data_IF_706290200684
#
_entry.id   IF_706290200684
#
_cell.length_a   1.000
_cell.length_b   1.000
_cell.length_c   1.000
_cell.angle_alpha   90.00
_cell.angle_beta   90.00
_cell.angle_gamma   90.00
#
_symmetry.space_group_name_H-M   'P 1'
#
loop_
_entity.id
_entity.type
_entity.pdbx_description
1 polymer ?
#
# COMPACT_ATOMS: atom_id res chain seq x y z
N UNK A 1 2.67 -26.44 19.46
CA UNK A 1 2.13 -24.89 19.74
C UNK A 1 1.99 -24.80 21.25
N UNK A 2 1.72 -23.89 21.96
CA UNK A 2 1.96 -23.20 23.11
C UNK A 2 0.69 -23.05 22.94
N UNK A 3 -0.33 -23.01 24.27
CA UNK A 3 -1.74 -22.57 24.25
C UNK A 3 -2.05 -21.10 24.14
N UNK A 4 -0.73 -20.02 24.38
CA UNK A 4 -0.77 -18.67 23.77
C UNK A 4 -0.88 -18.57 22.44
N UNK A 5 0.08 -19.25 21.50
CA UNK A 5 0.03 -19.66 20.03
C UNK A 5 -1.19 -20.32 19.34
N UNK A 6 -2.05 -21.28 20.25
CA UNK A 6 -3.31 -21.63 20.06
C UNK A 6 -4.44 -20.13 19.81
N UNK A 7 -4.44 -19.49 21.15
CA UNK A 7 -5.69 -18.61 21.20
C UNK A 7 -4.81 -16.99 20.14
N UNK A 8 -3.55 -16.75 19.75
CA UNK A 8 -3.49 -15.63 19.00
C UNK A 8 -3.82 -16.47 17.25
N UNK A 9 -3.13 -17.80 17.36
CA UNK A 9 -3.85 -18.54 15.54
C UNK A 9 -5.43 -18.74 15.27
N UNK A 10 -6.00 -18.72 16.44
CA UNK A 10 -7.55 -18.64 16.41
C UNK A 10 -8.23 -17.56 15.46
N UNK A 11 -7.81 -16.52 16.68
CA UNK A 11 -8.23 -14.77 16.63
C UNK A 11 -7.75 -14.50 15.26
N UNK A 12 -6.58 -15.15 14.72
CA UNK A 12 -6.00 -14.80 13.13
C UNK A 12 -7.47 -15.28 12.58
N UNK A 13 -6.97 -16.82 12.32
CA UNK A 13 -8.15 -17.34 11.37
C UNK A 13 -9.60 -16.75 11.64
N UNK A 14 -9.55 -16.30 12.28
CA UNK A 14 -11.78 -15.88 12.81
C UNK A 14 -11.19 -14.41 11.98
N UNK A 15 -10.50 -13.64 12.28
CA UNK A 15 -10.18 -12.24 11.71
C UNK A 15 -9.73 -12.39 9.54
N UNK A 16 -8.99 -13.91 9.39
CA UNK A 16 -9.09 -13.68 8.06
C UNK A 16 -10.06 -14.34 7.14
N UNK A 17 -11.22 -15.05 7.98
CA UNK A 17 -12.51 -15.91 7.86
C UNK A 17 -13.41 -14.66 7.57
N UNK A 18 -13.24 -13.62 8.50
CA UNK A 18 -14.12 -12.32 8.70
C UNK A 18 -14.43 -11.49 7.70
N UNK A 19 -12.93 -11.35 7.22
CA UNK A 19 -12.99 -10.11 5.92
C UNK A 19 -12.97 -11.07 4.75
N UNK A 20 -13.04 -12.73 4.76
CA UNK A 20 -13.64 -13.56 3.41
C UNK A 20 -15.21 -12.90 3.51
N UNK A 21 -15.90 -13.10 4.84
CA UNK A 21 -17.60 -13.06 4.76
C UNK A 21 -18.01 -11.81 4.17
N UNK A 22 -17.19 -10.53 5.05
CA UNK A 22 -17.44 -9.23 4.22
C UNK A 22 -17.06 -8.95 2.93
N UNK A 23 -16.14 -9.47 2.00
CA UNK A 23 -15.87 -9.47 0.44
C UNK A 23 -16.74 -10.07 0.06
N UNK A 24 -17.52 -11.82 0.28
CA UNK A 24 -18.74 -12.22 -0.39
C UNK A 24 -20.00 -11.41 -0.43
N UNK A 25 -20.30 -10.92 1.16
CA UNK A 25 -21.94 -9.92 1.43
C UNK A 25 -21.72 -8.88 0.39
N UNK A 26 -20.53 -7.90 0.61
CA UNK A 26 -20.50 -6.82 -0.13
C UNK A 26 -20.41 -6.69 -1.39
N UNK A 27 -19.60 -7.91 -2.05
CA UNK A 27 -19.72 -7.80 -3.35
C UNK A 27 -21.33 -8.26 -4.50
N UNK A 28 -22.19 -9.23 -3.25
CA UNK A 28 -23.56 -9.33 -3.41
C UNK A 28 -24.54 -8.10 -3.87
N UNK A 29 -24.00 -7.26 -2.62
CA UNK A 29 -24.87 -6.29 -2.36
C UNK A 29 -24.28 -5.35 -3.33
N UNK A 30 -23.17 -4.81 -3.62
CA UNK A 30 -22.96 -4.02 -4.83
C UNK A 30 -23.43 -4.65 -6.37
N UNK A 31 -23.46 -5.78 -6.70
CA UNK A 31 -24.07 -6.48 -7.91
C UNK A 31 -25.54 -6.19 -7.81
N UNK A 32 -26.74 -6.07 -6.63
CA UNK A 32 -27.76 -5.57 -7.24
C UNK A 32 -28.33 -3.99 -6.55
N UNK A 33 -27.07 -3.32 -5.67
CA UNK A 33 -27.76 -2.14 -5.84
C UNK A 33 -26.82 -0.89 -6.64
N UNK A 34 -26.01 -1.58 -7.73
CA UNK A 34 -24.76 -0.68 -8.01
C UNK A 34 -25.58 -0.63 -9.66
N UNK A 35 -26.69 0.08 -10.37
CA UNK A 35 -27.09 0.20 -11.83
C UNK A 35 -25.97 0.83 -12.67
N UNK A 36 -25.02 0.46 -12.66
CA UNK A 36 -23.88 0.89 -14.01
C UNK A 36 -22.91 -0.09 -14.33
N UNK A 37 -21.71 -0.24 -15.66
CA UNK A 37 -21.48 -1.42 -15.86
C UNK A 37 -20.62 -1.91 -15.73
N UNK A 38 -20.64 -3.46 -15.37
CA UNK A 38 -20.17 -4.48 -14.58
C UNK A 38 -18.11 -3.64 -14.56
N UNK A 39 -17.70 -3.33 -15.48
CA UNK A 39 -16.05 -2.56 -15.40
C UNK A 39 -16.19 -1.74 -14.21
N UNK A 40 -17.35 -0.66 -14.42
CA UNK A 40 -17.17 0.34 -13.71
C UNK A 40 -17.71 -0.38 -12.06
N UNK A 41 -18.39 -1.22 -11.65
CA UNK A 41 -18.42 -1.64 -10.77
C UNK A 41 -17.14 -2.75 -10.10
N UNK A 42 -16.77 -3.38 -10.79
CA UNK A 42 -15.25 -3.90 -10.11
C UNK A 42 -13.82 -3.12 -10.18
N UNK A 43 -13.80 -2.16 -10.93
CA UNK A 43 -12.26 -1.27 -10.90
C UNK A 43 -12.50 -0.29 -10.04
N UNK A 44 -13.94 0.52 -9.93
CA UNK A 44 -13.82 1.75 -9.49
C UNK A 44 -14.94 2.24 -8.30
N UNK A 45 -15.91 0.67 -8.23
CA UNK A 45 -16.82 0.71 -7.25
C UNK A 45 -17.97 1.66 -7.34
N UNK A 46 -18.20 2.24 -8.58
CA UNK A 46 -19.51 3.16 -9.21
C UNK A 46 -19.41 4.60 -8.68
N UNK A 47 -17.97 4.79 -8.10
CA UNK A 47 -18.12 5.99 -7.84
C UNK A 47 -18.88 6.78 -6.00
N UNK A 48 -19.05 5.29 -5.49
CA UNK A 48 -20.04 5.96 -4.34
C UNK A 48 -19.85 5.91 -3.08
N UNK A 49 -18.33 6.18 -3.28
CA UNK A 49 -17.59 6.82 -1.52
C UNK A 49 -18.14 7.84 -0.93
N UNK A 50 -18.08 7.69 0.17
CA UNK A 50 -18.36 8.50 1.34
C UNK A 50 -17.35 9.25 1.70
N UNK A 51 -17.15 10.66 2.49
CA UNK A 51 -15.94 11.04 2.98
C UNK A 51 -14.78 10.06 3.96
N UNK A 52 -15.88 9.28 4.71
CA UNK A 52 -15.34 8.25 5.93
C UNK A 52 -14.58 7.30 5.03
N UNK A 53 -15.66 6.58 4.62
CA UNK A 53 -14.87 5.26 3.78
C UNK A 53 -13.59 5.98 2.63
N UNK A 54 -13.61 6.83 1.79
CA UNK A 54 -12.88 7.53 1.15
C UNK A 54 -11.43 7.72 1.51
N UNK A 55 -11.33 8.01 2.99
CA UNK A 55 -10.04 8.48 3.71
C UNK A 55 -9.69 6.98 4.40
N UNK A 56 -10.86 6.07 4.99
CA UNK A 56 -9.71 5.48 5.58
C UNK A 56 -8.97 3.68 4.11
N UNK A 57 -9.99 4.10 3.17
CA UNK A 57 -9.92 3.05 2.27
C UNK A 57 -8.49 3.99 1.40
N UNK A 58 -7.93 5.14 1.35
CA UNK A 58 -6.44 5.49 1.32
C UNK A 58 -6.04 5.20 1.84
N UNK A 59 -6.31 5.17 3.71
CA UNK A 59 -5.04 5.47 4.53
C UNK A 59 -4.90 4.09 4.17
N UNK A 60 -5.65 2.84 4.46
CA UNK A 60 -5.47 1.55 4.42
C UNK A 60 -4.31 0.96 3.04
N UNK A 61 -4.76 1.59 2.03
CA UNK A 61 -4.36 1.01 0.78
C UNK A 61 -2.38 1.56 1.03
N UNK A 62 -2.67 3.10 1.40
CA UNK A 62 -0.96 3.51 1.89
C UNK A 62 -0.42 2.93 2.78
N UNK A 63 -1.13 2.68 3.97
CA UNK A 63 -0.23 1.69 4.93
C UNK A 63 0.46 0.24 4.90
N UNK A 64 0.98 0.10 4.27
CA UNK A 64 1.51 -1.37 4.61
C UNK A 64 2.23 -2.21 5.01
N UNK A 65 2.97 -3.30 4.82
CA UNK A 65 3.85 -4.00 5.86
C UNK A 65 5.17 -3.24 5.91
N UNK A 66 5.39 -2.27 4.87
CA UNK A 66 6.66 -1.60 5.43
C UNK A 66 6.47 -0.39 6.37
N UNK A 67 4.80 0.00 6.27
CA UNK A 67 4.64 1.13 7.53
C UNK A 67 4.01 0.85 8.67
N UNK A 68 3.73 -0.75 8.65
CA UNK A 68 3.01 -1.20 10.23
C UNK A 68 4.25 -2.17 10.82
N UNK A 69 5.29 -2.87 9.83
CA UNK A 69 6.03 -4.11 10.14
C UNK A 69 7.74 -3.59 10.21
N UNK A 70 8.33 -3.31 8.71
CA UNK A 70 9.55 -3.41 8.86
C UNK A 70 9.94 -1.76 8.91
N UNK A 71 9.19 -0.69 8.74
CA UNK A 71 9.58 0.45 8.95
C UNK A 71 9.64 0.46 10.37
N UNK A 72 8.50 0.14 11.15
CA UNK A 72 8.64 0.33 12.30
C UNK A 72 9.56 -0.42 13.31
N UNK A 73 9.92 -1.91 12.61
CA UNK A 73 11.07 -2.60 13.05
C UNK A 73 12.94 -1.81 12.75
N UNK A 74 12.59 -1.09 11.60
CA UNK A 74 13.78 -0.71 11.24
C UNK A 74 14.23 0.29 11.95
N UNK A 75 13.37 1.33 12.42
CA UNK A 75 13.44 1.99 13.69
C UNK A 75 13.62 2.10 15.18
N UNK A 76 13.20 0.76 15.30
CA UNK A 76 13.67 0.20 17.04
C UNK A 76 15.11 -0.56 16.16
N UNK A 77 15.45 -1.34 15.60
CA UNK A 77 16.63 -1.83 15.34
C UNK A 77 18.07 -1.29 15.11
N UNK A 78 17.61 -0.31 13.94
CA UNK A 78 19.07 0.55 12.89
C UNK A 78 19.02 1.92 13.30
N UNK A 79 17.50 2.46 12.94
CA UNK A 79 17.45 3.83 12.57
C UNK A 79 17.09 5.38 13.73
N UNK A 80 16.67 5.02 14.26
CA UNK A 80 15.60 5.38 15.50
C UNK A 80 14.88 6.19 15.50
N UNK A 81 14.43 7.71 15.43
CA UNK A 81 14.10 8.64 15.10
C UNK A 81 14.17 9.37 13.61
N UNK A 82 15.55 9.11 13.16
CA UNK A 82 15.42 9.43 11.77
C UNK A 82 14.43 8.63 10.96
N UNK A 83 14.36 6.98 11.05
CA UNK A 83 12.82 6.53 10.20
C UNK A 83 11.51 6.60 10.83
N UNK A 84 11.46 7.44 12.05
CA UNK A 84 10.24 7.83 12.65
C UNK A 84 10.10 9.81 11.07
N UNK A 85 10.78 10.46 11.39
CA UNK A 85 11.24 11.20 10.44
C UNK A 85 10.93 11.25 9.04
N UNK A 86 11.18 10.03 8.68
CA UNK A 86 10.80 9.74 7.37
C UNK A 86 9.69 8.94 7.04
N UNK A 87 9.11 8.75 7.96
CA UNK A 87 7.23 8.66 8.20
C UNK A 87 6.59 9.66 8.24
N UNK A 88 6.74 11.02 8.88
CA UNK A 88 6.25 12.21 8.99
C UNK A 88 5.87 12.89 8.19
N UNK A 89 6.38 12.77 7.04
CA UNK A 89 6.28 13.36 5.89
C UNK A 89 4.81 12.43 4.76
N UNK A 90 4.39 11.36 5.15
CA UNK A 90 3.26 10.66 4.62
C UNK A 90 1.89 11.12 5.30
N UNK A 91 1.86 11.94 7.08
CA UNK A 91 0.71 12.26 7.65
C UNK A 91 -0.12 13.34 6.57
N UNK A 92 0.49 14.36 5.58
CA UNK A 92 -0.66 15.20 4.46
C UNK A 92 -0.71 14.24 3.53
N UNK A 93 -0.16 12.96 2.78
CA UNK A 93 -0.86 12.59 1.94
C UNK A 93 -1.78 12.38 1.51
N UNK A 94 -2.88 12.05 2.32
CA UNK A 94 -4.34 12.05 1.98
C UNK A 94 -4.92 13.45 1.32
N UNK A 95 -4.40 14.74 2.41
CA UNK A 95 -4.47 15.91 1.48
C UNK A 95 -3.96 16.22 0.43
N UNK A 96 -2.72 15.62 -0.14
CA UNK A 96 -1.56 16.12 -1.28
C UNK A 96 -3.03 15.44 -2.33
N UNK A 97 -3.24 14.16 -2.12
CA UNK A 97 -3.74 13.58 -2.99
C UNK A 97 -4.87 13.94 -3.48
N UNK A 98 -5.56 13.70 -2.63
CA UNK A 98 -7.17 14.56 -2.54
C UNK A 98 -7.04 15.98 -3.05
N UNK A 99 -6.63 17.01 -2.80
CA UNK A 99 -6.17 18.47 -2.63
C UNK A 99 -5.96 18.85 -4.26
N UNK A 100 -4.74 18.11 -4.51
CA UNK A 100 -4.19 18.59 -5.94
C UNK A 100 -4.95 17.30 -7.38
N UNK A 101 -5.20 16.16 -6.73
CA UNK A 101 -5.49 15.52 -8.00
C UNK A 101 -7.47 15.30 -7.94
N UNK A 102 -7.97 15.15 -6.65
CA UNK A 102 -9.09 14.92 -6.20
C UNK A 102 -10.24 15.61 -7.28
N UNK A 103 -10.49 16.88 -7.19
CA UNK A 103 -11.76 17.18 -8.27
C UNK A 103 -11.51 17.08 -9.91
N UNK A 104 -9.48 17.69 -9.76
CA UNK A 104 -9.84 17.51 -11.66
C UNK A 104 -9.62 15.94 -12.28
N UNK A 105 -9.21 15.26 -11.57
CA UNK A 105 -9.09 14.02 -11.56
C UNK A 105 -10.11 13.32 -11.71
N UNK A 106 -11.46 13.54 -10.99
CA UNK A 106 -12.72 13.21 -10.80
C UNK A 106 -13.03 13.42 -11.92
N UNK A 107 -13.74 14.91 -12.38
CA UNK A 107 -14.03 15.60 -13.00
C UNK A 107 -13.79 14.89 -14.74
N UNK A 108 -12.41 15.33 -14.71
CA UNK A 108 -12.21 14.70 -16.42
C UNK A 108 -12.76 12.88 -16.40
N UNK A 109 -11.96 12.17 -15.41
CA UNK A 109 -12.55 10.26 -15.55
C UNK A 109 -14.25 10.26 -15.86
N UNK A 110 -15.09 11.25 -14.81
CA UNK A 110 -16.53 11.36 -15.03
C UNK A 110 -16.56 11.41 -17.04
N UNK A 111 -16.26 12.47 -16.99
CA UNK A 111 -16.36 13.11 -18.50
C UNK A 111 -16.01 12.19 -19.48
N UNK A 112 -14.76 11.56 -19.03
CA UNK A 112 -14.24 10.61 -20.50
C UNK A 112 -14.69 8.95 -19.91
N UNK A 113 -15.46 8.92 -18.58
CA UNK A 113 -15.66 7.31 -18.58
C UNK A 113 -14.32 6.39 -17.88
N UNK A 114 -13.37 6.97 -17.99
CA UNK A 114 -11.48 6.66 -17.52
C UNK A 114 -12.12 5.92 -16.31
N UNK A 115 -11.86 4.97 -15.89
CA UNK A 115 -11.75 4.15 -14.40
C UNK A 115 -10.94 3.60 -14.06
N UNK A 116 -9.58 3.89 -15.18
CA UNK A 116 -8.00 3.76 -14.63
C UNK A 116 -7.32 5.13 -14.73
N UNK A 117 -5.74 5.31 -14.38
CA UNK A 117 -5.14 6.23 -14.52
C UNK A 117 -4.48 6.33 -16.19
N UNK A 118 -4.41 4.82 -16.23
CA UNK A 118 -3.95 4.58 -17.94
C UNK A 118 -4.93 4.87 -18.45
N UNK A 119 -6.44 4.49 -18.56
CA UNK A 119 -7.69 5.18 -19.31
C UNK A 119 -7.58 6.74 -19.04
N UNK A 120 -7.53 7.72 -17.94
CA UNK A 120 -7.32 8.81 -17.83
C UNK A 120 -6.14 9.04 -18.86
N UNK A 121 -5.20 9.10 -18.86
CA UNK A 121 -3.57 9.20 -19.39
C UNK A 121 -4.18 8.99 -21.05
N UNK A 122 -4.46 8.29 -21.56
CA UNK A 122 -5.34 7.58 -22.68
C UNK A 122 -6.19 9.13 -23.26
N UNK A 123 -7.36 8.97 -22.84
CA UNK A 123 -8.20 10.35 -23.06
C UNK A 123 -7.77 11.76 -22.95
N UNK A 124 -6.72 11.78 -21.87
CA UNK A 124 -6.09 13.39 -22.22
C UNK A 124 -4.57 13.24 -23.00
N UNK A 125 -4.19 12.66 -23.74
CA UNK A 125 -3.05 12.55 -24.27
C UNK A 125 -3.20 11.56 -25.53
N UNK A 126 -3.87 10.67 -25.96
CA UNK A 126 -4.48 10.29 -26.96
C UNK A 126 -3.51 9.36 -27.55
N UNK A 127 -2.47 8.64 -26.94
CA UNK A 127 -1.83 8.04 -27.31
C UNK A 127 -1.46 6.32 -26.25
N UNK A 128 -1.75 5.80 -27.20
CA UNK A 128 -1.52 4.04 -26.80
C UNK A 128 -0.12 3.77 -26.26
N UNK A 129 0.93 4.35 -27.01
CA UNK A 129 2.22 4.01 -26.44
C UNK A 129 2.42 4.35 -24.73
N UNK A 130 1.73 5.88 -24.62
CA UNK A 130 1.92 5.76 -23.15
C UNK A 130 0.88 5.05 -22.26
N UNK A 131 -0.30 4.67 -23.04
CA UNK A 131 -0.57 3.12 -21.95
C UNK A 131 -0.09 2.09 -22.03
N UNK A 132 0.81 1.48 -22.80
CA UNK A 132 1.46 0.44 -22.93
C UNK A 132 2.59 0.45 -21.77
N UNK A 133 3.28 1.83 -22.08
CA UNK A 133 4.07 2.41 -20.72
C UNK A 133 3.51 2.57 -19.55
N UNK A 134 2.64 2.67 -19.40
CA UNK A 134 2.52 3.22 -18.07
C UNK A 134 1.53 1.62 -17.35
N UNK A 135 0.92 1.08 -18.31
CA UNK A 135 1.02 -0.21 -17.84
C UNK A 135 1.68 -1.19 -17.89
N UNK A 136 2.45 -1.58 -17.97
CA UNK A 136 3.73 -2.36 -18.34
C UNK A 136 4.41 -1.53 -17.12
N UNK A 137 4.55 -0.38 -16.45
CA UNK A 137 5.71 0.01 -15.68
C UNK A 137 4.62 -0.23 -14.09
N UNK A 138 3.17 -0.21 -14.27
CA UNK A 138 2.45 -0.34 -13.22
C UNK A 138 1.98 -1.94 -12.85
N UNK A 139 2.40 -2.95 -13.95
CA UNK A 139 2.04 -4.25 -13.65
C UNK A 139 3.46 -4.50 -12.80
N UNK A 140 4.72 -4.13 -13.35
CA UNK A 140 6.19 -4.42 -12.70
C UNK A 140 6.43 -4.12 -11.07
N UNK A 141 5.93 -2.87 -11.21
CA UNK A 141 6.18 -2.18 -9.93
C UNK A 141 4.67 -2.70 -8.87
N UNK A 142 4.04 -2.99 -9.44
CA UNK A 142 2.69 -3.25 -7.96
C UNK A 142 2.99 -4.97 -8.12
N UNK A 143 3.91 -5.76 -8.67
CA UNK A 143 4.09 -7.35 -8.73
C UNK A 143 5.33 -6.83 -7.59
N UNK A 144 6.13 -6.16 -7.74
CA UNK A 144 7.47 -6.30 -6.62
C UNK A 144 6.97 -5.17 -5.75
N UNK A 145 5.83 -4.06 -5.05
CA UNK A 145 5.34 -4.12 -3.77
C UNK A 145 4.90 -5.25 -3.42
N UNK A 146 3.68 -6.42 -4.04
CA UNK A 146 2.82 -7.25 -3.49
C UNK A 146 3.90 -8.29 -3.38
N UNK A 147 4.83 -8.55 -3.64
CA UNK A 147 6.71 -9.25 -3.07
C UNK A 147 6.56 -9.24 -1.66
N UNK A 148 6.31 -7.76 -1.68
CA UNK A 148 7.05 -7.16 -0.29
C UNK A 148 5.29 -7.04 1.15
N UNK A 149 4.40 -7.23 0.67
CA UNK A 149 3.21 -7.52 0.68
C UNK A 149 3.09 -9.38 1.64
N UNK A 150 3.09 -9.96 0.65
CA UNK A 150 3.00 -11.73 0.76
C UNK A 150 4.39 -12.10 1.58
N UNK A 151 5.44 -11.14 1.62
CA UNK A 151 6.95 -11.24 2.55
C UNK A 151 6.01 -11.50 4.11
N UNK A 152 5.39 -9.88 4.19
CA UNK A 152 4.95 -9.31 5.62
C UNK A 152 3.80 -10.71 6.08
N UNK A 153 3.24 -10.90 5.43
CA UNK A 153 1.79 -11.46 5.71
C UNK A 153 2.12 -13.00 6.02
N UNK A 154 3.42 -13.91 5.51
CA UNK A 154 4.02 -14.62 5.84
C UNK A 154 4.76 -15.13 7.37
N UNK A 155 5.83 -13.76 7.02
CA UNK A 155 6.82 -13.45 8.17
C UNK A 155 5.68 -13.12 9.66
N UNK A 156 4.18 -12.47 9.27
CA UNK A 156 3.45 -12.76 10.46
C UNK A 156 2.54 -13.72 11.07
N UNK A 157 2.72 -14.81 10.07
CA UNK A 157 2.03 -16.26 10.18
C UNK A 157 3.22 -16.92 11.15
N UNK A 158 4.03 -17.05 10.32
CA UNK A 158 6.13 -17.99 10.44
C UNK A 158 5.99 -17.85 11.90
N UNK A 159 6.18 -16.17 12.72
CA UNK A 159 6.27 -15.43 14.15
C UNK A 159 5.53 -15.89 15.22
N UNK A 160 4.28 -16.32 14.62
CA UNK A 160 3.03 -16.52 16.01
C UNK A 160 3.75 -18.07 15.69
N UNK A 161 3.38 -18.74 14.70
CA UNK A 161 3.03 -20.34 14.25
C UNK A 161 4.09 -21.02 14.68
N UNK A 162 5.04 -20.96 14.25
CA UNK A 162 6.46 -21.49 13.92
C UNK A 162 6.70 -22.33 12.93
N UNK A 163 5.59 -21.92 11.96
CA UNK A 163 6.08 -22.54 10.32
C UNK A 163 6.60 -22.03 9.72
N UNK A 164 6.87 -22.61 8.69
CA UNK A 164 8.41 -22.24 7.98
C UNK A 164 7.31 -20.95 6.89
N UNK A 165 8.17 -20.70 6.21
CA UNK A 165 8.13 -19.01 5.22
C UNK A 165 7.06 -19.39 4.54
N UNK A 166 6.67 -20.86 3.69
CA UNK A 166 6.76 -21.36 2.27
C UNK A 166 4.72 -21.57 2.76
N UNK A 167 5.08 -22.22 3.71
CA UNK A 167 3.94 -22.91 4.02
C UNK A 167 2.85 -21.42 4.96
N UNK A 168 3.41 -20.37 5.25
CA UNK A 168 2.82 -19.59 5.90
C UNK A 168 2.28 -18.36 4.95
N UNK A 169 3.28 -18.44 3.66
CA UNK A 169 3.03 -17.70 2.27
C UNK A 169 1.82 -18.02 1.61
N UNK A 170 1.56 -19.62 1.34
CA UNK A 170 0.84 -20.21 0.60
C UNK A 170 -0.94 -19.79 1.78
N UNK A 171 -0.46 -20.12 3.07
CA UNK A 171 -1.89 -20.14 3.81
C UNK A 171 -2.39 -18.57 3.61
N UNK A 172 -1.35 -17.34 4.04
CA UNK A 172 -1.81 -15.94 3.88
C UNK A 172 -2.37 -15.61 2.23
N UNK A 173 -1.66 -15.64 1.02
CA UNK A 173 -1.55 -15.91 -0.28
C UNK A 173 -2.76 -16.21 -0.73
N UNK A 174 -2.98 -17.74 -0.27
CA UNK A 174 -4.14 -18.28 -0.92
C UNK A 174 -5.58 -17.30 0.04
N UNK A 175 -5.50 -16.79 1.04
CA UNK A 175 -6.78 -16.73 1.35
C UNK A 175 -6.77 -14.75 0.99
N UNK A 176 -5.95 -14.22 0.63
CA UNK A 176 -5.55 -12.75 0.24
C UNK A 176 -6.22 -13.02 -1.66
N UNK A 177 -5.59 -13.81 -2.07
CA UNK A 177 -6.09 -13.57 -3.67
C UNK A 177 -7.54 -14.84 -3.75
N UNK A 178 -8.03 -15.29 -2.54
CA UNK A 178 -9.16 -15.89 -3.11
C UNK A 178 -10.37 -14.56 -2.64
N UNK A 179 -10.52 -14.20 -1.72
CA UNK A 179 -11.50 -13.18 -1.31
C UNK A 179 -11.43 -11.70 -1.93
N UNK A 180 -9.74 -11.35 -2.66
CA UNK A 180 -9.41 -10.48 -3.44
C UNK A 180 -10.73 -10.66 -5.03
N UNK A 181 -10.28 -11.60 -5.55
CA UNK A 181 -10.74 -12.56 -6.46
C UNK A 181 -12.43 -11.91 -6.71
N UNK A 182 -13.16 -12.90 -5.67
CA UNK A 182 -14.29 -12.76 -5.70
C UNK A 182 -15.12 -11.21 -5.60
N UNK A 183 -14.36 -10.39 -4.30
CA UNK A 183 -14.79 -9.42 -4.08
C UNK A 183 -14.40 -7.95 -5.16
N UNK A 184 -13.78 -8.27 -5.41
CA UNK A 184 -13.26 -6.91 -6.96
C UNK A 184 -13.18 -5.34 -6.25
N UNK A 185 -13.47 -4.39 -6.63
CA UNK A 185 -12.90 -3.32 -5.85
C UNK A 185 -13.96 -2.52 -4.95
N UNK A 186 -15.21 -2.42 -5.10
CA UNK A 186 -16.45 -2.10 -4.09
C UNK A 186 -16.55 -3.36 -2.90
N UNK A 187 -15.89 -4.87 -2.85
CA UNK A 187 -15.37 -5.19 -1.78
C UNK A 187 -14.30 -4.85 -0.80
N UNK A 188 -13.32 -4.38 -1.37
CA UNK A 188 -12.26 -4.11 -1.15
C UNK A 188 -12.11 -2.92 -0.16
N UNK A 189 -13.13 -1.78 -1.45
CA UNK A 189 -12.96 -0.46 -0.29
C UNK A 189 -13.84 -0.86 0.85
N UNK A 190 -14.71 -1.82 1.59
CA UNK A 190 -15.40 -2.23 2.51
C UNK A 190 -14.53 -2.43 3.60
N UNK A 191 -13.66 -3.31 2.78
CA UNK A 191 -12.77 -4.13 3.71
C UNK A 191 -11.53 -3.28 4.30
N UNK A 192 -11.42 -2.88 3.76
CA UNK A 192 -9.72 -1.70 3.21
C UNK A 192 -10.69 -0.26 5.09
N UNK A 193 -11.81 -0.35 4.90
CA UNK A 193 -12.68 0.74 6.04
C UNK A 193 -12.20 -0.03 7.13
N UNK A 194 -12.63 -1.17 7.47
CA UNK A 194 -12.81 -2.08 8.62
C UNK A 194 -11.18 -2.17 8.77
N UNK A 195 -10.56 -2.39 8.32
CA UNK A 195 -9.01 -2.73 8.10
C UNK A 195 -8.33 -1.55 8.92
N UNK A 196 -8.59 -0.43 8.15
CA UNK A 196 -8.02 1.04 8.56
C UNK A 196 -8.15 1.24 9.84
N UNK A 197 -9.83 0.98 10.39
CA UNK A 197 -10.00 1.07 12.11
C UNK A 197 -9.47 -0.32 12.79
N UNK A 198 -9.25 -1.46 12.21
CA UNK A 198 -8.06 -2.29 12.94
C UNK A 198 -6.78 -1.82 13.52
N UNK A 199 -6.38 -0.85 12.17
CA UNK A 199 -4.79 0.08 12.06
C UNK A 199 -5.16 0.59 13.33
N UNK A 200 -5.96 1.42 13.14
CA UNK A 200 -6.16 2.61 14.20
C UNK A 200 -5.95 2.09 15.84
N UNK A 201 -7.03 1.02 16.04
CA UNK A 201 -6.92 0.50 16.89
C UNK A 201 -4.93 -0.11 17.67
N UNK A 202 -5.23 -0.89 16.53
CA UNK A 202 -3.67 -1.76 16.58
C UNK A 202 -2.38 -0.73 17.52
N UNK A 203 -2.47 0.15 16.54
CA UNK A 203 -1.30 1.35 16.38
C UNK A 203 -1.65 1.92 17.97
N UNK A 204 -2.71 2.58 18.63
CA UNK A 204 -2.78 2.85 19.61
C UNK A 204 -2.58 1.84 20.68
N UNK A 205 -2.81 0.35 20.71
CA UNK A 205 -2.48 -0.64 21.76
C UNK A 205 -1.06 -0.65 21.80
N UNK A 206 -0.37 -0.74 20.29
CA UNK A 206 1.19 -0.94 20.75
C UNK A 206 1.55 0.42 21.57
N UNK A 207 1.34 1.84 20.73
CA UNK A 207 2.03 2.65 22.15
C UNK A 207 1.38 2.77 22.97
N UNK A 208 0.68 2.48 23.60
CA UNK A 208 0.06 1.94 24.77
C UNK A 208 1.00 0.99 25.89
N UNK A 209 1.15 -0.15 25.46
CA UNK A 209 1.91 -1.25 25.76
C UNK A 209 3.58 -1.02 25.71
N UNK A 210 4.03 -0.12 24.77
CA UNK A 210 5.36 0.21 24.51
C UNK A 210 5.45 1.19 25.67
N UNK A 211 4.76 2.22 25.85
CA UNK A 211 4.77 3.14 26.79
C UNK A 211 4.57 2.33 28.62
N UNK A 212 3.65 1.35 28.57
CA UNK A 212 3.78 0.46 29.62
C UNK A 212 5.00 -0.11 29.87
N UNK A 213 5.33 -1.25 29.18
CA UNK A 213 6.26 -1.91 28.98
C UNK A 213 7.79 -0.63 29.35
N UNK A 214 8.07 0.30 28.62
CA UNK A 214 9.50 1.09 29.01
C UNK A 214 9.33 1.69 30.59
N UNK A 215 8.19 1.59 30.75
CA UNK A 215 8.18 2.39 32.41
C UNK A 215 8.13 4.10 31.91
N UNK A 216 7.70 4.28 31.29
CA UNK A 216 7.20 5.58 30.30
C UNK A 216 8.46 6.19 29.47
N UNK A 217 7.92 7.48 29.34
CA UNK A 217 9.34 8.05 28.33
C UNK A 217 10.70 8.34 28.85
N UNK A 218 10.73 8.66 29.67
CA UNK A 218 11.92 8.99 31.15
C UNK A 218 12.93 7.38 30.80
N UNK A 219 12.20 6.71 30.82
CA UNK A 219 12.81 5.41 31.18
C UNK A 219 13.52 4.99 29.25
N UNK A 220 12.62 5.24 28.59
CA UNK A 220 12.51 4.54 27.10
C UNK A 220 13.99 5.43 26.85
N UNK A 221 13.68 6.96 27.35
CA UNK A 221 14.70 7.90 26.55
C UNK A 221 16.06 7.43 26.78
N UNK A 222 16.54 6.98 27.84
CA UNK A 222 17.63 6.32 29.10
C UNK A 222 17.93 5.31 28.23
N UNK A 223 16.79 4.48 28.03
CA UNK A 223 17.12 3.01 27.28
C UNK A 223 17.62 2.94 25.72
N UNK A 224 16.90 4.09 25.12
CA UNK A 224 17.61 4.35 23.44
C UNK A 224 19.01 4.72 23.71
N UNK A 225 18.65 5.54 24.54
CA UNK A 225 20.29 6.42 24.62
C UNK A 225 21.56 5.05 24.57
N UNK A 226 20.99 4.12 25.60
CA UNK A 226 21.95 3.08 26.30
C UNK A 226 21.89 1.99 25.04
N UNK A 227 20.91 1.70 24.17
CA UNK A 227 21.01 0.37 23.23
C UNK A 227 21.33 1.08 21.81
N UNK A 228 20.87 2.40 21.00
CA UNK A 228 20.93 2.63 20.30
C UNK A 228 21.72 4.42 20.16
N UNK A 229 22.75 4.18 21.16
CA UNK A 229 23.87 6.00 21.41
C UNK A 229 24.14 6.75 20.32
N UNK A 230 24.68 6.21 19.16
CA UNK A 230 24.94 6.77 17.73
C UNK A 230 23.78 6.82 16.59
N UNK A 231 22.30 6.72 17.10
CA UNK A 231 21.39 7.39 16.64
C UNK A 231 20.15 7.98 17.42
N UNK A 232 20.16 7.94 18.41
CA UNK A 232 19.61 9.21 19.65
C UNK A 232 20.22 10.13 19.40
N UNK A 233 21.64 10.57 19.69
CA UNK A 233 22.11 11.99 20.03
C UNK A 233 22.07 12.70 18.21
N UNK A 234 21.89 11.75 17.16
CA UNK A 234 21.98 12.38 15.95
C UNK A 234 21.38 11.57 14.70
N UNK A 235 19.99 12.32 14.60
CA UNK A 235 19.25 11.34 13.23
C UNK A 235 20.11 11.44 11.92
N UNK A 236 21.19 12.14 11.56
CA UNK A 236 22.17 12.15 10.51
C UNK A 236 23.00 11.06 10.68
N UNK A 237 23.48 10.40 11.88
CA UNK A 237 23.85 9.23 11.98
C UNK A 237 24.27 8.34 11.04
N UNK A 238 22.61 8.18 10.86
CA UNK A 238 22.86 6.83 8.91
C UNK A 238 21.83 7.19 7.67
N UNK A 239 21.46 8.49 7.70
CA UNK A 239 21.07 9.25 6.31
C UNK A 239 21.87 10.56 6.72
N UNK A 240 22.11 10.94 5.47
CA UNK A 240 22.77 12.31 5.14
C UNK A 240 21.47 12.95 5.39
N UNK A 241 21.58 14.78 5.17
CA UNK A 241 20.29 15.40 5.30
C UNK A 241 20.23 15.29 3.77
N UNK A 242 20.55 15.10 2.65
CA UNK A 242 20.34 14.79 1.28
C UNK A 242 19.53 13.82 1.08
N UNK A 243 19.73 13.01 1.82
CA UNK A 243 18.96 11.54 1.65
C UNK A 243 18.06 11.44 3.11
N UNK A 244 17.49 11.72 4.06
CA UNK A 244 15.87 12.44 4.48
C UNK A 244 15.51 13.25 3.71
N UNK A 245 15.76 13.92 3.04
CA UNK A 245 15.10 14.80 2.37
C UNK A 245 14.76 13.93 0.60
N UNK A 246 15.26 13.27 -0.02
CA UNK A 246 15.26 12.40 -0.40
C UNK A 246 14.09 11.15 -0.31
N UNK A 247 14.10 11.07 1.03
CA UNK A 247 13.24 10.08 1.24
C UNK A 247 11.66 10.35 1.72
N UNK A 248 11.62 12.02 1.84
CA UNK A 248 10.53 12.96 1.91
C UNK A 248 10.10 13.39 0.36
N UNK A 249 10.61 13.37 -0.59
CA UNK A 249 10.31 13.50 -2.00
C UNK A 249 9.56 11.87 -2.25
N UNK A 250 10.04 10.86 -2.29
CA UNK A 250 9.54 9.56 -2.26
C UNK A 250 8.40 8.85 -1.62
N UNK A 251 8.29 9.31 -0.26
CA UNK A 251 7.12 9.12 0.01
C UNK A 251 6.16 10.02 0.78
N UNK A 252 6.39 11.17 0.04
CA UNK A 252 5.34 12.54 0.83
C UNK A 252 4.78 12.74 -0.70
N UNK A 253 5.87 13.61 -1.80
CA UNK A 253 5.69 14.81 -3.11
C UNK A 253 5.38 13.59 -3.72
N UNK A 254 6.10 12.22 -4.05
CA UNK A 254 5.97 11.53 -5.30
C UNK A 254 5.05 10.75 -5.37
N UNK A 255 4.07 10.30 -3.78
CA UNK A 255 3.13 9.92 -4.05
C UNK A 255 1.41 10.34 -4.70
N UNK A 256 1.71 11.64 -5.27
CA UNK A 256 1.02 11.77 -6.37
C UNK A 256 0.80 11.27 -7.51
N UNK A 257 2.06 10.33 -7.74
CA UNK A 257 2.39 9.59 -9.15
C UNK A 257 1.54 8.34 -8.73
N UNK A 258 1.38 7.91 -7.28
CA UNK A 258 0.72 6.51 -7.07
C UNK A 258 -0.35 6.27 -7.78
N UNK A 259 -0.89 5.53 -8.53
CA UNK A 259 -1.94 4.94 -8.93
C UNK A 259 -2.83 4.48 -8.44
N UNK A 260 -2.32 3.79 -7.28
CA UNK A 260 -3.11 3.51 -6.09
C UNK A 260 -3.98 4.02 -5.62
N UNK A 261 -3.75 5.24 -5.00
CA UNK A 261 -4.62 6.20 -4.31
C UNK A 261 -5.00 7.29 -5.32
N UNK A 262 -4.40 7.51 -6.75
CA UNK A 262 -4.75 8.27 -7.86
C UNK A 262 -6.55 7.43 -8.07
N UNK A 263 -6.52 6.30 -8.10
CA UNK A 263 -7.91 5.88 -8.79
C UNK A 263 -8.79 5.91 -7.48
N UNK A 264 -8.52 5.79 -6.00
CA UNK A 264 -9.72 6.13 -5.25
C UNK A 264 -10.07 7.67 -5.54
N UNK A 265 -9.18 8.42 -5.22
CA UNK A 265 -9.68 10.09 -5.90
C UNK A 265 -10.68 10.03 -6.87
N UNK A 266 -10.56 9.01 -8.13
CA UNK A 266 -11.83 8.67 -9.43
C UNK A 266 -13.25 8.62 -9.26
N UNK A 267 -12.97 7.84 -7.15
CA UNK A 267 -14.19 7.41 -6.64
C UNK A 267 -14.75 7.56 -6.11
N UNK A 268 -15.13 8.92 -5.48
CA UNK A 268 -15.62 9.42 -4.75
C UNK A 268 -17.03 10.12 -4.82
N UNK A 269 -17.92 10.16 -4.48
CA UNK A 269 -19.59 10.93 -4.52
C UNK A 269 -19.49 12.41 -5.10
N UNK A 270 -19.07 13.12 -4.25
CA UNK A 270 -19.20 14.35 -4.33
C UNK A 270 -18.19 14.86 -3.59
N UNK A 271 -17.85 16.44 -3.84
CA UNK A 271 -17.13 17.15 -3.43
C UNK A 271 -17.13 17.48 -1.64
N UNK A 272 -18.09 17.26 -1.11
CA UNK A 272 -18.24 17.18 0.39
C UNK A 272 -17.48 16.54 1.38
N UNK A 273 -17.85 14.89 0.24
CA UNK A 273 -17.53 13.43 0.59
C UNK A 273 -15.68 13.40 0.51
N UNK A 274 -15.40 14.18 -0.37
CA UNK A 274 -13.63 14.39 -1.14
C UNK A 274 -13.11 15.19 0.46
N UNK A 275 -13.58 16.79 0.27
CA UNK A 275 -12.84 17.53 1.62
C UNK A 275 -13.12 16.98 2.84
N UNK A 276 -13.90 16.10 3.56
CA UNK A 276 -14.42 15.04 4.27
C UNK A 276 -13.10 14.02 4.55
N UNK A 277 -12.70 13.55 3.90
CA UNK A 277 -12.04 12.25 3.77
C UNK A 277 -10.44 13.02 3.95
N UNK A 278 -10.25 13.95 2.95
CA UNK A 278 -8.86 15.45 3.34
C UNK A 278 -8.43 15.42 4.90
N UNK A 279 -9.53 15.62 5.71
CA UNK A 279 -9.04 16.15 6.90
C UNK A 279 -9.18 14.97 8.00
N UNK A 280 -9.71 14.04 7.77
CA UNK A 280 -10.21 12.30 8.00
C UNK A 280 -8.99 11.57 8.01
N UNK A 281 -8.58 11.35 6.98
CA UNK A 281 -7.47 11.27 6.29
C UNK A 281 -5.73 11.12 7.07
N UNK A 282 -5.88 12.71 7.08
CA UNK A 282 -4.85 13.11 7.05
C UNK A 282 -4.43 13.01 9.05
N UNK A 283 -5.18 12.99 9.93
CA UNK A 283 -5.30 12.78 11.10
C UNK A 283 -5.39 11.16 11.28
N UNK A 284 -6.29 9.90 10.78
CA UNK A 284 -5.97 8.81 10.70
C UNK A 284 -4.90 8.00 10.26
N UNK A 285 -4.09 8.78 8.84
CA UNK A 285 -2.71 8.61 8.18
C UNK A 285 -1.76 8.76 9.32
N UNK A 286 -1.88 9.65 9.68
CA UNK A 286 -0.48 10.79 10.23
C UNK A 286 -0.99 9.98 11.66
N UNK A 287 -1.79 9.51 12.49
CA UNK A 287 -2.11 8.87 13.64
C UNK A 287 -1.08 6.98 13.09
N UNK A 288 -1.59 6.79 12.64
CA UNK A 288 -0.86 5.29 12.16
C UNK A 288 0.23 5.04 11.57
N UNK A 289 0.60 6.18 11.36
CA UNK A 289 2.12 6.09 10.51
C UNK A 289 3.53 6.44 11.32
N UNK A 290 2.90 7.30 11.85
CA UNK A 290 3.86 8.54 12.37
C UNK A 290 3.65 7.22 14.19
N UNK A 291 2.52 7.13 14.38
CA UNK A 291 2.64 6.34 15.65
C UNK A 291 3.03 5.07 15.54
N UNK A 292 2.97 4.46 14.62
CA UNK A 292 3.81 3.13 14.23
C UNK A 292 5.15 3.35 14.46
N UNK A 293 5.85 4.00 13.95
CA UNK A 293 7.59 4.19 13.71
C UNK A 293 7.90 4.78 15.06
N UNK A 294 6.83 5.42 15.55
CA UNK A 294 7.28 6.01 16.71
C UNK A 294 7.47 5.31 18.00
N UNK A 295 6.44 4.55 18.00
CA UNK A 295 6.31 2.78 19.30
C UNK A 295 7.05 1.73 18.57
N UNK A 296 7.55 1.90 17.38
CA UNK A 296 8.78 0.93 16.51
C UNK A 296 10.05 1.52 17.12
N UNK A 297 10.83 2.99 17.19
CA UNK A 297 11.41 3.53 18.30
C UNK A 297 11.77 3.11 19.35
N UNK A 298 11.03 4.09 20.35
CA UNK A 298 10.42 3.45 21.83
C UNK A 298 10.42 1.43 22.22
N UNK A 299 10.04 1.00 21.54
CA UNK A 299 10.65 -0.54 21.21
C UNK A 299 11.85 -1.10 21.05
N UNK A 300 12.77 -0.07 20.11
CA UNK A 300 14.25 -0.51 20.85
C UNK A 300 15.01 -0.27 21.89
N UNK A 301 14.71 0.84 22.81
CA UNK A 301 14.57 0.67 24.42
C UNK A 301 14.60 -0.48 25.46
N UNK A 302 13.73 -1.34 25.05
CA UNK A 302 13.17 -2.67 25.58
C UNK A 302 13.78 -4.11 25.11
N UNK A 303 14.97 -3.86 24.38
CA UNK A 303 15.39 -5.37 23.59
C UNK A 303 17.07 -5.21 23.31
N UNK A 304 17.61 -6.08 23.45
CA UNK A 304 18.74 -6.64 23.03
C UNK A 304 18.68 -6.83 21.31
N UNK A 305 19.12 -6.07 20.41
CA UNK A 305 18.09 -6.25 19.30
C UNK A 305 19.29 -7.48 18.49
N UNK A 306 20.52 -7.86 19.50
CA UNK A 306 22.00 -9.09 18.61
C UNK A 306 21.25 -9.99 18.02
N UNK A 307 19.72 -10.52 18.37
CA UNK A 307 18.89 -12.21 18.23
C UNK A 307 18.24 -11.70 17.38
N UNK A 308 18.01 -10.60 16.53
CA UNK A 308 16.79 -10.86 15.20
C UNK A 308 17.56 -10.97 14.24
N UNK A 309 16.84 -11.69 12.91
CA UNK A 309 17.57 -11.70 11.88
C UNK A 309 16.81 -10.57 10.66
N UNK A 310 16.23 -9.98 10.94
CA UNK A 310 15.96 -8.84 9.85
C UNK A 310 14.71 -7.90 10.83
N UNK A 311 14.22 -6.84 10.63
CA UNK A 311 13.99 -5.70 10.64
C UNK A 311 12.33 -6.30 10.93
N UNK A 312 11.72 -7.08 9.71
CA UNK A 312 10.92 -7.74 9.83
C UNK A 312 10.15 -8.49 10.57
N UNK A 313 11.29 -8.72 11.83
CA UNK A 313 10.84 -9.85 12.72
C UNK A 313 10.35 -8.77 14.02
N UNK A 314 10.97 -7.63 14.21
CA UNK A 314 11.21 -6.88 15.22
C UNK A 314 9.86 -6.59 15.55
N UNK A 315 8.77 -6.02 15.27
CA UNK A 315 7.07 -5.91 15.51
C UNK A 315 6.77 -7.16 15.96
N UNK A 316 6.57 -8.57 15.24
CA UNK A 316 6.13 -9.70 15.75
C UNK A 316 6.65 -10.42 16.95
N UNK A 317 7.90 -9.97 17.23
CA UNK A 317 9.01 -10.33 18.33
C UNK A 317 7.99 -9.25 19.47
N UNK A 318 8.39 -7.84 19.75
CA UNK A 318 7.83 -7.13 20.43
C UNK A 318 6.47 -7.16 21.00
N UNK A 319 5.47 -7.64 20.17
CA UNK A 319 4.19 -8.21 20.18
C UNK A 319 4.16 -8.98 21.50
N UNK A 320 4.85 -10.29 21.22
CA UNK A 320 4.61 -11.40 22.02
C UNK A 320 5.75 -11.48 23.09
N UNK A 321 6.26 -10.04 23.06
CA UNK A 321 7.13 -9.64 24.54
C UNK A 321 6.59 -8.98 25.46
N UNK A 322 5.91 -7.90 24.79
CA UNK A 322 4.76 -6.72 25.85
C UNK A 322 3.70 -7.17 25.74
N UNK A 323 2.49 -7.86 25.37
CA UNK A 323 1.30 -8.13 25.24
C UNK A 323 0.86 -9.14 25.81
N UNK A 324 0.39 -9.25 26.49
CA UNK A 324 -0.74 -10.53 26.94
C UNK A 324 -1.43 -11.07 26.14
N UNK A 325 -1.23 -12.38 25.97
CA UNK A 325 -1.57 -13.27 24.64
C UNK A 325 -2.67 -12.52 24.20
N UNK A 326 -4.09 -12.93 24.68
CA UNK A 326 -5.52 -12.14 24.63
C UNK A 326 -4.90 -10.64 23.48
N UNK A 327 -4.83 -9.70 24.18
CA UNK A 327 -4.50 -8.69 23.68
C UNK A 327 -3.56 -8.16 22.38
N UNK A 328 -2.14 -9.71 22.24
CA UNK A 328 -1.40 -10.18 21.19
C UNK A 328 -2.03 -10.66 19.92
N UNK A 329 -3.06 -11.02 20.19
CA UNK A 329 -3.75 -11.57 19.29
C UNK A 329 -4.89 -10.37 18.30
N UNK A 330 -5.35 -9.76 19.44
CA UNK A 330 -6.21 -8.77 18.99
C UNK A 330 -5.24 -8.05 17.73
N UNK A 331 -4.18 -7.20 18.41
CA UNK A 331 -3.07 -6.59 18.14
C UNK A 331 -2.63 -6.66 16.67
N UNK A 332 -2.36 -7.93 16.60
CA UNK A 332 -2.08 -9.01 15.18
C UNK A 332 -3.06 -8.74 13.72
N UNK A 333 -4.07 -8.70 14.31
CA UNK A 333 -4.86 -8.50 13.16
C UNK A 333 -4.54 -7.17 12.57
N UNK A 334 -3.95 -5.91 13.06
CA UNK A 334 -3.78 -4.80 12.45
C UNK A 334 -2.62 -4.53 11.52
N UNK A 335 -1.06 -5.75 11.92
CA UNK A 335 -0.65 -5.75 10.95
C UNK A 335 -0.33 -6.45 9.91
N UNK A 336 -1.66 -7.34 10.01
CA UNK A 336 -2.41 -8.14 9.23
C UNK A 336 -3.07 -7.45 8.12
N UNK A 337 -3.92 -6.43 8.96
CA UNK A 337 -4.81 -5.54 7.91
C UNK A 337 -4.12 -4.78 6.67
N UNK A 338 -3.12 -4.11 7.44
CA UNK A 338 -1.94 -3.47 6.58
C UNK A 338 -1.64 -3.57 5.72
N UNK A 339 -1.27 -5.25 5.60
CA UNK A 339 -0.97 -6.22 4.35
C UNK A 339 -1.97 -6.67 3.44
N UNK A 340 -2.92 -6.99 4.20
CA UNK A 340 -4.01 -7.61 3.22
C UNK A 340 -4.78 -6.40 2.36
N UNK A 341 -4.57 -5.12 3.07
CA UNK A 341 -5.63 -3.63 2.30
C UNK A 341 -4.33 -3.12 1.11
N UNK A 342 -3.36 -3.64 1.35
CA UNK A 342 -2.50 -3.29 0.33
C UNK A 342 -2.72 -4.06 -1.01
N UNK A 343 -2.06 -5.39 -0.30
CA UNK A 343 -1.79 -6.49 -1.28
C UNK A 343 -3.46 -6.63 -2.43
N UNK A 344 -4.68 -6.71 -1.52
CA UNK A 344 -5.71 -6.24 -2.44
C UNK A 344 -5.64 -5.63 -3.47
N UNK A 345 -5.56 -4.43 -3.30
CA UNK A 345 -5.45 -3.03 -4.03
C UNK A 345 -4.65 -3.40 -5.25
N UNK A 346 -3.24 -3.72 -4.60
CA UNK A 346 -2.48 -4.03 -5.97
C UNK A 346 -3.10 -4.83 -6.84
N UNK A 347 -3.37 -6.17 -6.29
CA UNK A 347 -3.90 -6.85 -7.24
C UNK A 347 -5.33 -6.47 -8.21
N UNK A 348 -5.92 -6.07 -7.83
CA UNK A 348 -6.94 -5.42 -8.51
C UNK A 348 -6.71 -4.05 -9.92
N UNK A 349 -5.65 -3.27 -9.04
CA UNK A 349 -4.99 -2.21 -9.59
C UNK A 349 -4.34 -2.95 -11.05
N UNK A 350 -3.46 -4.15 -11.08
CA UNK A 350 -2.70 -4.83 -12.09
C UNK A 350 -3.62 -5.58 -12.90
N UNK A 351 -4.55 -5.68 -12.18
CA UNK A 351 -5.68 -6.70 -12.98
C UNK A 351 -6.73 -5.93 -14.23
N UNK A 352 -6.58 -4.44 -13.31
CA UNK A 352 -7.35 -3.30 -14.26
C UNK A 352 -6.23 -3.44 -15.47
N UNK A 353 -4.85 -2.79 -14.99
CA UNK A 353 -4.02 -2.33 -16.33
C UNK A 353 -3.78 -3.82 -16.97
N UNK A 354 -4.07 -4.94 -17.05
CA UNK A 354 -4.09 -6.39 -18.20
C UNK A 354 -5.40 -6.04 -19.02
N UNK A 355 -6.46 -6.29 -17.89
CA UNK A 355 -8.00 -6.54 -18.74
C UNK A 355 -8.78 -4.97 -19.21
N UNK A 356 -8.25 -3.96 -18.41
CA UNK A 356 -8.75 -2.91 -18.94
C UNK A 356 -8.24 -1.95 -19.82
N UNK A 357 -6.62 -1.86 -19.49
CA UNK A 357 -5.78 -0.72 -20.21
C UNK A 357 -5.21 -1.58 -21.53
N UNK A 358 -4.97 -3.05 -21.34
CA UNK A 358 -4.20 -3.64 -22.32
C UNK A 358 -5.50 -4.66 -23.37
N UNK A 359 -5.93 -5.43 -22.09
CA UNK A 359 -6.70 -6.20 -23.33
C UNK A 359 -7.86 -5.57 -24.34
N UNK A 360 -9.25 -5.01 -23.42
CA UNK A 360 -10.07 -4.21 -23.66
C UNK A 360 -9.55 -3.36 -24.64
N UNK A 361 -8.36 -2.52 -24.79
CA UNK A 361 -8.05 -1.25 -25.48
C UNK A 361 -7.58 -1.74 -26.96
N UNK A 362 -6.87 -2.66 -26.69
CA UNK A 362 -5.84 -3.44 -28.26
C UNK A 362 -6.94 -4.77 -28.69
N UNK A 363 -7.79 -5.35 -28.25
CA UNK A 363 -8.06 -6.92 -28.69
C UNK A 363 -9.74 -6.60 -28.69
N UNK A 364 -10.21 -5.75 -27.91
CA UNK A 364 -12.39 -5.63 -27.82
C UNK A 364 -11.73 -4.41 -28.69
N UNK A 365 -11.37 -2.93 -28.75
CA UNK A 365 -11.46 -1.68 -29.54
C UNK A 365 -12.99 -1.76 -29.31
N UNK A 366 -13.01 -0.10 -30.40
CA UNK A 366 -14.44 -0.08 -30.53
C UNK A 366 -15.76 -0.84 -30.99
N UNK A 367 -15.28 -2.59 -31.32
CA UNK A 367 -16.52 -3.47 -31.62
C UNK A 367 -17.30 -3.22 -30.83
N UNK A 368 -18.95 -2.79 -31.19
CA UNK A 368 -19.74 -3.28 -30.31
C UNK A 368 -20.39 -4.72 -30.12
N UNK A 369 -19.77 -5.69 -30.85
CA UNK A 369 -20.28 -6.93 -30.45
C UNK A 369 -19.22 -7.38 -29.77
N UNK A 370 -17.85 -7.40 -29.96
CA UNK A 370 -16.73 -7.68 -28.79
C UNK A 370 -17.10 -6.63 -27.44
N UNK A 371 -17.60 -5.54 -26.98
CA UNK A 371 -17.63 -4.48 -26.20
C UNK A 371 -18.91 -5.26 -25.50
N UNK A 372 -20.32 -5.41 -26.29
CA UNK A 372 -20.94 -6.22 -25.03
C UNK A 372 -20.70 -7.77 -24.46
N UNK A 373 -19.44 -8.63 -25.68
CA UNK A 373 -19.21 -9.75 -24.89
C UNK A 373 -18.34 -9.82 -23.46
N UNK A 374 -17.62 -8.35 -24.38
CA UNK A 374 -16.31 -8.17 -22.72
C UNK A 374 -16.98 -7.95 -21.24
N UNK A 375 -18.29 -6.72 -21.48
CA UNK A 375 -18.59 -6.31 -20.44
C UNK A 375 -19.46 -7.33 -19.97
N UNK A 376 -20.08 -8.32 -20.24
CA UNK A 376 -21.04 -10.06 -19.52
C UNK A 376 -19.81 -10.66 -19.09
N UNK A 377 -18.15 -10.57 -19.67
CA UNK A 377 -17.47 -11.90 -18.95
C UNK A 377 -16.07 -11.02 -18.40
N UNK A 378 -16.08 -9.74 -18.04
CA UNK A 378 -15.25 -8.92 -17.47
C UNK A 378 -14.89 -9.17 -16.50
N UNK A 379 -15.57 -9.69 -15.71
CA UNK A 379 -16.03 -10.42 -14.03
C UNK A 379 -15.46 -11.33 -13.89
N UNK A 380 -15.45 -12.40 -14.72
CA UNK A 380 -14.64 -13.75 -14.67
C UNK A 380 -13.44 -13.71 -15.27
N UNK A 381 -13.15 -12.94 -16.21
CA UNK A 381 -11.85 -12.66 -16.73
C UNK A 381 -11.05 -12.48 -15.84
N UNK A 382 -11.45 -10.87 -15.14
CA UNK A 382 -10.54 -10.34 -13.92
C UNK A 382 -10.53 -11.46 -12.56
N UNK A 383 -11.40 -11.90 -12.53
CA UNK A 383 -11.21 -13.21 -11.69
C UNK A 383 -10.36 -14.28 -11.29
N UNK A 384 -10.35 -14.29 -12.93
CA UNK A 384 -9.01 -15.92 -13.82
C UNK A 384 -7.73 -14.71 -13.32
N UNK A 385 -7.67 -13.82 -13.76
CA UNK A 385 -6.18 -13.38 -14.14
C UNK A 385 -5.81 -12.54 -12.46
N UNK A 386 -6.63 -12.28 -11.59
CA UNK A 386 -6.00 -12.29 -10.19
C UNK A 386 -6.08 -13.45 -9.58
N UNK A 387 -6.44 -14.01 -9.93
CA UNK A 387 -5.85 -16.27 -9.36
C UNK A 387 -4.48 -16.18 -9.87
N UNK A 388 -4.55 -16.21 -11.38
CA UNK A 388 -3.18 -16.21 -11.76
C UNK A 388 -2.06 -15.19 -11.27
N UNK A 389 -2.23 -14.53 -11.25
CA UNK A 389 -1.73 -13.30 -10.65
C UNK A 389 -1.22 -13.44 -9.33
N UNK A 390 -2.24 -13.95 -8.23
CA UNK A 390 -1.69 -13.99 -6.95
C UNK A 390 -1.11 -15.44 -7.44
N UNK A 391 -0.70 -16.22 -7.94
CA UNK A 391 0.09 -17.12 -7.88
C UNK A 391 1.28 -17.19 -7.89
N UNK A 392 1.93 -16.45 -9.27
CA UNK A 392 2.71 -15.69 -9.84
C UNK A 392 3.50 -15.09 -8.64
N UNK A 393 2.55 -14.11 -7.92
CA UNK A 393 2.88 -13.16 -6.89
C UNK A 393 3.66 -14.14 -5.83
N UNK A 394 2.89 -15.05 -5.46
CA UNK A 394 3.79 -16.25 -4.51
C UNK A 394 4.18 -16.98 -4.60
N UNK A 395 4.61 -17.50 -5.98
CA UNK A 395 6.35 -18.38 -6.85
C UNK A 395 7.30 -17.61 -6.37
N UNK A 396 6.61 -16.03 -6.94
CA UNK A 396 8.26 -14.82 -6.52
C UNK A 396 8.20 -14.51 -4.89
N UNK A 397 7.75 -14.61 -4.29
CA UNK A 397 8.03 -14.84 -2.76
C UNK A 397 8.45 -15.64 -2.09
N UNK A 398 8.75 -16.82 -2.46
CA UNK A 398 9.08 -17.98 -1.97
C UNK A 398 10.75 -17.52 -1.30
N UNK A 399 11.55 -17.31 -2.18
CA UNK A 399 12.25 -16.29 -1.70
C UNK A 399 12.62 -14.81 -2.12
N UNK A 400 12.10 -14.21 -1.02
CA UNK A 400 12.25 -13.02 -1.61
C UNK A 400 13.23 -11.96 -2.14
N UNK A 401 13.35 -11.19 -2.78
CA UNK A 401 14.73 -10.55 -3.13
C UNK A 401 15.39 -9.82 -1.97
N UNK A 402 14.80 -8.74 -1.28
CA UNK A 402 15.11 -8.10 -0.02
C UNK A 402 14.18 -7.99 1.23
N UNK A 403 14.41 -6.99 2.01
CA UNK A 403 13.75 -7.04 2.90
C UNK A 403 12.24 -6.08 2.32
N UNK A 404 10.97 -6.26 3.05
CA UNK A 404 9.94 -5.84 2.82
C UNK A 404 9.88 -3.93 2.79
N UNK A 405 10.55 -3.15 3.60
CA UNK A 405 11.16 -1.54 3.36
C UNK A 405 11.23 -1.06 2.11
N UNK A 406 12.53 -1.95 1.82
CA UNK A 406 13.65 -1.96 0.32
C UNK A 406 12.50 -2.23 -1.03
N UNK A 407 12.01 -3.52 -0.97
CA UNK A 407 11.04 -3.39 -1.85
C UNK A 407 10.06 -2.73 -1.94
N UNK A 408 9.32 -2.01 -0.88
CA UNK A 408 8.23 -1.41 -0.92
C UNK A 408 8.87 0.08 -1.66
N UNK A 409 9.89 0.46 -1.06
CA UNK A 409 10.51 1.86 -1.15
C UNK A 409 11.14 1.56 -3.03
N UNK A 410 11.77 1.01 -3.93
CA UNK A 410 11.65 0.61 -4.79
C UNK A 410 10.39 0.45 -5.79
N UNK A 411 9.71 -0.03 -5.45
CA UNK A 411 8.26 0.05 -5.80
C UNK A 411 7.59 1.42 -6.11
N UNK A 412 7.44 2.02 -5.18
CA UNK A 412 6.78 3.48 -5.21
C UNK A 412 7.96 4.01 -6.08
N UNK A 413 9.38 4.48 -5.88
CA UNK A 413 10.12 5.49 -6.94
C UNK A 413 9.51 4.63 -8.39
N UNK A 414 8.98 3.58 -8.52
CA UNK A 414 9.20 2.81 -9.99
C UNK A 414 7.62 3.34 -10.64
N UNK A 415 6.77 3.50 -9.75
CA UNK A 415 5.34 3.98 -9.94
C UNK A 415 5.09 5.42 -10.20
N UNK A 416 6.21 5.85 -9.05
CA UNK A 416 6.22 7.45 -9.42
C UNK A 416 6.62 8.18 -10.64
N UNK A 417 8.12 7.80 -11.05
CA UNK A 417 8.73 7.94 -12.22
C UNK A 417 7.75 7.41 -12.88
N UNK A 418 7.05 6.57 -13.47
CA UNK A 418 5.73 5.99 -14.19
C UNK A 418 5.11 7.01 -14.58
N UNK A 419 4.19 7.23 -13.38
CA UNK A 419 2.76 8.29 -13.81
C UNK A 419 2.71 9.49 -13.09
N UNK A 420 3.84 10.04 -12.41
CA UNK A 420 3.90 11.24 -11.65
C UNK A 420 3.74 12.81 -12.37
N UNK A 421 4.55 13.07 -13.70
CA UNK A 421 4.65 13.69 -14.36
C UNK A 421 3.55 13.60 -15.16
N UNK A 422 3.40 12.92 -16.17
CA UNK A 422 2.17 12.56 -16.85
C UNK A 422 0.57 12.70 -16.24
N UNK A 423 0.42 12.49 -14.76
CA UNK A 423 -0.65 12.85 -14.58
C UNK A 423 -1.09 13.95 -14.02
N UNK A 424 0.09 14.73 -13.71
CA UNK A 424 -0.38 15.83 -12.72
C UNK A 424 0.07 16.59 -14.52
N UNK A 425 1.02 16.46 -15.05
CA UNK A 425 1.27 18.05 -16.01
C UNK A 425 -0.44 17.30 -16.95
N UNK A 426 -0.55 16.08 -17.05
CA UNK A 426 -2.28 15.94 -17.67
C UNK A 426 -3.30 17.12 -16.88
N UNK A 427 -3.30 16.97 -15.62
CA UNK A 427 -4.03 17.79 -15.75
C UNK A 427 -4.42 19.45 -15.21
N UNK A 428 -2.90 19.78 -14.99
CA UNK A 428 -2.33 20.98 -14.73
C UNK A 428 -1.68 22.07 -15.85
N UNK A 429 -0.91 21.51 -17.13
CA UNK A 429 -0.27 21.14 -17.83
C UNK A 429 -1.22 21.29 -19.36
N UNK A 430 -1.57 22.11 -19.67
CA UNK A 430 -2.45 22.26 -20.93
C UNK A 430 -2.15 22.17 -22.41
N UNK A 431 -0.41 22.86 -22.54
CA UNK A 431 -0.17 22.63 -23.36
C UNK A 431 1.23 20.90 -23.99
N UNK A 432 0.67 20.04 -22.64
CA UNK A 432 1.32 18.93 -22.55
C UNK A 432 1.46 18.04 -23.44
N UNK A 433 1.94 17.79 -24.64
CA UNK A 433 1.80 16.87 -25.43
C UNK A 433 2.31 14.92 -25.37
N UNK A 434 1.62 14.51 -26.30
CA UNK A 434 1.87 12.95 -26.16
C UNK A 434 3.28 12.20 -26.10
N UNK A 435 4.24 13.17 -26.97
CA UNK A 435 5.95 12.76 -26.64
C UNK A 435 6.05 13.41 -25.66
N UNK A 436 5.94 14.53 -24.98
CA UNK A 436 6.42 14.95 -23.72
C UNK A 436 5.98 14.22 -22.51
N UNK A 437 4.32 13.22 -22.38
CA UNK A 437 4.28 12.27 -21.52
C UNK A 437 4.87 11.12 -21.78
N UNK A 438 5.32 10.27 -22.72
CA UNK A 438 6.11 9.20 -23.55
C UNK A 438 7.26 9.76 -23.16
N UNK A 439 8.09 10.62 -23.24
CA UNK A 439 9.35 10.81 -22.71
C UNK A 439 9.67 10.82 -21.33
N UNK A 440 8.44 11.39 -20.50
CA UNK A 440 8.62 11.79 -19.26
C UNK A 440 8.42 10.58 -18.15
N UNK A 441 7.89 9.41 -18.86
CA UNK A 441 7.39 7.92 -18.00
C UNK A 441 8.71 7.22 -18.30
N UNK A 442 9.05 7.41 -19.87
CA UNK A 442 10.44 6.22 -19.92
C UNK A 442 11.52 6.91 -19.73
N UNK A 443 11.95 7.78 -19.51
CA UNK A 443 13.20 8.98 -19.63
C UNK A 443 13.69 8.42 -17.91
N UNK A 444 12.56 8.81 -16.93
CA UNK A 444 12.42 8.78 -16.17
C UNK A 444 12.48 7.28 -15.25
N UNK A 445 11.91 6.40 -15.49
CA UNK A 445 12.13 5.01 -15.38
C UNK A 445 13.74 4.50 -15.71
N UNK A 446 13.94 5.00 -16.82
CA UNK A 446 15.35 4.22 -17.44
C UNK A 446 16.00 5.13 -16.57
N UNK A 447 15.99 6.26 -15.89
CA UNK A 447 17.29 7.10 -15.09
C UNK A 447 16.98 6.43 -13.90
N UNK A 448 16.00 6.65 -12.91
CA UNK A 448 15.41 5.71 -11.81
C UNK A 448 16.47 4.60 -11.62
N UNK A 449 15.99 3.41 -12.34
CA UNK A 449 16.58 2.34 -12.68
C UNK A 449 18.26 2.40 -12.75
N UNK A 450 18.48 3.18 -13.84
CA UNK A 450 20.02 3.42 -13.89
C UNK A 450 20.21 4.04 -12.57
N UNK A 451 19.94 4.31 -11.88
CA UNK A 451 20.50 5.45 -10.52
C UNK A 451 20.34 4.91 -9.42
N UNK A 452 19.46 3.70 -9.27
CA UNK A 452 19.33 2.61 -8.26
C UNK A 452 20.48 1.80 -7.99
N UNK A 453 20.44 1.59 -9.18
CA UNK A 453 22.12 0.17 -9.86
C UNK A 453 23.43 0.98 -9.52
N UNK A 454 23.68 2.22 -10.46
CA UNK A 454 24.93 2.74 -10.77
C UNK A 454 25.22 3.82 -10.09
N UNK A 455 24.57 4.65 -9.62
CA UNK A 455 24.21 5.89 -9.00
C UNK A 455 24.10 6.30 -7.81
N UNK A 456 24.96 6.06 -6.87
CA UNK A 456 25.20 5.83 -5.23
C UNK A 456 25.74 7.29 -4.63
N UNK A 457 25.30 8.22 -4.83
CA UNK A 457 25.83 9.75 -4.58
C UNK A 457 24.79 9.89 -3.06
N UNK A 458 25.55 9.89 -1.97
CA UNK A 458 25.28 10.66 -0.54
C UNK A 458 24.25 9.72 0.06
N UNK A 459 24.02 8.74 -0.33
CA UNK A 459 23.18 8.19 0.55
C UNK A 459 21.18 9.60 -0.41
N UNK A 460 21.51 9.76 -1.52
CA UNK A 460 20.30 9.90 -1.95
C UNK A 460 19.73 8.94 -2.80
N UNK A 461 18.36 9.05 -2.54
CA UNK A 461 17.80 7.78 -3.19
C UNK A 461 17.30 8.20 -4.74
N UNK A 462 17.41 6.90 -5.59
CA UNK A 462 17.26 7.48 -6.86
C UNK A 462 16.26 7.97 -7.94
N UNK A 463 15.39 7.82 -6.93
CA UNK A 463 13.70 8.78 -7.19
C UNK A 463 13.81 9.96 -7.25
N UNK A 464 14.81 10.87 -6.98
CA UNK A 464 15.57 11.90 -7.23
C UNK A 464 15.84 12.52 -8.05
N UNK A 465 16.72 11.11 -9.16
CA UNK A 465 17.63 11.36 -10.22
C UNK A 465 15.66 11.06 -11.76
N UNK A 466 15.08 10.40 -11.58
CA UNK A 466 14.06 9.91 -12.42
C UNK A 466 12.88 10.79 -12.25
#
# INVERSE_FOLDING_TARGET
MSSNQKIILTVFIAYLLFNVIVSIVYSKKAEQNLHTSEEKKYFIGGRTMNGFVLAMTIMATYTSASSFISGPGAAGLTYGYAQTWIAAIQVPVTFLVLGVLGNKLALVSRRTGAVTVAGYLKARYKSDALVVITSLGLIVFCITQMIGQFTGGATLIASITGMDHVTSLLIFGTVVVLYTAIGGFSAVVITDTIQGIVMCIGTFLFLFFVLRAGGGLAAIDAGLAANLPNVYDDIFSKYTPGGLLSYWILVGFGTLGLPQTAVRAMGFKDTKSMHRAMWIGVLTCGFVIVGMHLAGTWAGALVDTSDLPTSDYFIPYMIQKIMPPGIAAIFLAAPMAAVMSTADSLLILTVAAIVKDLWKTYMVKDDPVKNESYEKHVKLVSTIFTLILGAIVMVLTINPPDIIFLLNMFAFGGLECTFLWPLVGGLFWKKGTKQAAVCSSVGAVATYIFATYFIKIAGINAVVWG
#
